data_IF_645427836798
#
_entry.id   IF_645427836798
#
_cell.length_a   1.000
_cell.length_b   1.000
_cell.length_c   1.000
_cell.angle_alpha   90.00
_cell.angle_beta   90.00
_cell.angle_gamma   90.00
#
_symmetry.space_group_name_H-M   'P 1'
#
loop_
_entity.id
_entity.type
_entity.pdbx_description
1 polymer ?
#
# COMPACT_ATOMS: atom_id res chain seq x y z
N UNK A 1 -12.24 2.37 -13.88
CA UNK A 1 -11.33 1.85 -13.28
C UNK A 1 -10.85 2.47 -12.01
N UNK A 2 -10.94 2.28 -10.69
CA UNK A 2 -9.99 2.85 -10.02
C UNK A 2 -8.77 2.27 -9.51
N UNK A 3 -7.95 3.46 -9.36
CA UNK A 3 -6.34 3.16 -9.27
C UNK A 3 -6.00 2.97 -7.67
N UNK A 4 -5.15 1.95 -7.55
CA UNK A 4 -4.94 1.68 -5.99
C UNK A 4 -3.53 1.36 -5.98
N UNK A 5 -2.89 1.90 -4.84
CA UNK A 5 -1.63 2.08 -4.45
C UNK A 5 -1.28 1.24 -3.21
N UNK A 6 -0.61 -0.20 -3.36
CA UNK A 6 -0.34 -1.04 -2.28
C UNK A 6 1.01 -0.48 -1.64
N UNK A 7 1.69 -0.30 -0.67
CA UNK A 7 2.57 0.32 0.37
C UNK A 7 2.97 -0.86 1.29
N UNK A 8 4.22 -1.41 1.13
CA UNK A 8 4.54 -2.51 2.17
C UNK A 8 4.97 -3.93 1.61
N UNK A 9 5.37 -4.70 2.21
CA UNK A 9 5.62 -6.52 1.94
C UNK A 9 4.31 -7.08 1.82
N UNK A 10 3.75 -7.72 0.99
CA UNK A 10 2.73 -8.53 1.05
C UNK A 10 4.01 -10.20 1.10
N UNK A 11 3.92 -10.47 2.12
CA UNK A 11 4.70 -11.33 2.89
C UNK A 11 3.20 -12.94 2.85
N UNK A 12 1.65 -12.45 2.89
CA UNK A 12 0.89 -13.39 2.67
C UNK A 12 -0.34 -12.21 2.24
N UNK A 13 -0.19 -12.25 0.72
CA UNK A 13 -1.54 -11.90 -0.13
C UNK A 13 -2.87 -12.34 0.53
N UNK A 14 -3.44 -11.25 1.32
CA UNK A 14 -4.69 -11.48 2.01
C UNK A 14 -6.04 -12.10 0.94
N UNK A 15 -6.77 -12.88 1.32
CA UNK A 15 -8.29 -13.48 0.33
C UNK A 15 -8.79 -12.64 -0.19
N UNK A 16 -8.64 -11.08 0.24
CA UNK A 16 -9.17 -9.70 -0.12
C UNK A 16 -8.44 -8.90 -1.66
N UNK A 17 -7.06 -8.90 -0.88
CA UNK A 17 -6.12 -8.13 -1.88
C UNK A 17 -6.48 -8.92 -3.15
N UNK A 18 -6.20 -10.70 -3.10
CA UNK A 18 -6.73 -11.47 -3.88
C UNK A 18 -7.62 -11.33 -5.38
N UNK A 19 -8.95 -10.93 -4.17
CA UNK A 19 -9.95 -10.18 -4.79
C UNK A 19 -9.90 -8.97 -5.75
N UNK A 20 -9.45 -8.00 -5.21
CA UNK A 20 -8.97 -7.17 -5.64
C UNK A 20 -8.45 -6.88 -7.01
N UNK A 21 -7.53 -7.54 -6.52
CA UNK A 21 -6.34 -8.13 -8.39
C UNK A 21 -7.21 -8.42 -9.35
N UNK A 22 -8.33 -9.35 -9.20
CA UNK A 22 -8.70 -10.45 -10.29
C UNK A 22 -9.94 -9.85 -10.67
N UNK A 23 -10.10 -8.27 -9.82
CA UNK A 23 -11.55 -7.74 -10.34
C UNK A 23 -11.38 -6.37 -11.36
N UNK A 24 -11.54 -6.58 -12.78
CA UNK A 24 -11.46 -5.27 -13.60
C UNK A 24 -11.88 -4.46 -13.28
N UNK A 25 -12.46 -3.56 -11.91
CA UNK A 25 -12.59 -2.29 -11.93
C UNK A 25 -11.50 -1.46 -11.15
N UNK A 26 -10.69 -2.14 -10.58
CA UNK A 26 -9.59 -1.91 -10.05
C UNK A 26 -7.86 -2.20 -10.85
N UNK A 27 -6.85 -0.87 -10.69
CA UNK A 27 -5.91 -1.50 -11.23
C UNK A 27 -5.38 -1.16 -9.56
N UNK A 28 -4.10 -2.18 -9.59
CA UNK A 28 -3.24 -2.10 -8.52
C UNK A 28 -2.07 -1.83 -8.70
N UNK A 29 -1.27 -1.28 -7.80
CA UNK A 29 0.51 -1.27 -8.34
C UNK A 29 0.89 -1.40 -6.69
N UNK A 30 2.39 -2.06 -7.25
CA UNK A 30 2.71 -2.54 -5.41
C UNK A 30 4.05 -1.67 -5.07
N UNK A 31 4.00 -1.00 -4.22
CA UNK A 31 5.45 -0.51 -3.56
C UNK A 31 5.86 -1.61 -2.41
N UNK A 32 7.21 -1.66 -2.43
CA UNK A 32 7.95 -2.41 -1.36
C UNK A 32 8.69 -1.23 -0.32
N UNK A 33 8.50 -0.09 -1.03
CA UNK A 33 9.20 0.72 -0.25
C UNK A 33 8.43 2.31 -0.77
N UNK A 34 8.93 3.24 0.27
CA UNK A 34 8.13 3.92 0.88
C UNK A 34 8.24 5.35 -0.53
N UNK A 35 10.01 5.24 -1.01
CA UNK A 35 10.61 5.75 -2.31
C UNK A 35 10.04 5.63 -3.26
N UNK A 36 9.87 3.79 -3.51
CA UNK A 36 9.29 3.82 -4.89
C UNK A 36 7.26 4.10 -4.65
N UNK A 37 6.99 3.94 -3.19
CA UNK A 37 5.43 4.30 -3.26
C UNK A 37 5.11 5.91 -3.85
N UNK A 38 6.03 7.13 -3.08
CA UNK A 38 5.79 8.18 -3.86
C UNK A 38 6.25 8.50 -5.16
N UNK A 39 7.47 7.94 -5.86
CA UNK A 39 7.23 8.02 -7.52
C UNK A 39 6.36 7.37 -7.65
N UNK A 40 5.58 6.35 -7.70
CA UNK A 40 4.03 6.07 -8.19
C UNK A 40 2.61 7.06 -7.86
N UNK A 41 2.92 7.12 -6.63
CA UNK A 41 1.42 8.31 -6.46
C UNK A 41 1.75 9.43 -7.13
N UNK A 42 2.92 9.70 -7.36
CA UNK A 42 3.16 11.19 -8.07
C UNK A 42 3.09 11.23 -9.49
N UNK A 43 3.36 10.11 -10.20
CA UNK A 43 2.44 9.86 -11.16
C UNK A 43 1.38 9.22 -11.62
N UNK A 44 1.32 8.13 -10.98
CA UNK A 44 -0.08 7.75 -11.29
C UNK A 44 -1.51 8.33 -10.88
N UNK A 45 -1.79 9.66 -9.49
CA UNK A 45 -2.20 9.85 -9.03
C UNK A 45 -3.31 8.91 -9.06
N UNK A 46 -3.25 8.17 -7.37
CA UNK A 46 -4.10 7.05 -7.26
C UNK A 46 -5.46 7.34 -6.69
N UNK A 47 -6.83 6.67 -6.64
CA UNK A 47 -7.97 7.08 -5.83
C UNK A 47 -7.55 6.82 -4.49
N UNK A 48 -6.56 5.73 -4.09
CA UNK A 48 -6.34 4.73 -2.91
C UNK A 48 -5.00 4.55 -2.68
N UNK A 49 -4.58 4.56 -1.52
CA UNK A 49 -3.53 4.58 -1.13
C UNK A 49 -3.64 3.26 0.52
N UNK A 50 -3.23 1.64 -0.18
CA UNK A 50 -3.27 1.26 0.97
C UNK A 50 -2.23 1.00 1.52
N UNK A 51 -2.09 0.95 2.92
CA UNK A 51 -0.12 0.57 3.53
C UNK A 51 -0.74 -0.46 4.68
N UNK A 52 0.57 -1.04 4.26
CA UNK A 52 0.36 -2.39 5.42
C UNK A 52 2.09 -2.42 6.01
N UNK A 53 2.14 -2.98 7.27
CA UNK A 53 3.11 -2.60 8.24
C UNK A 53 2.48 -2.93 9.55
N UNK A 54 3.91 -2.75 10.19
CA UNK A 54 3.81 -3.01 11.83
C UNK A 54 3.31 -1.76 12.34
N UNK A 55 2.63 -1.62 13.13
CA UNK A 55 2.07 -0.43 13.63
C UNK A 55 3.12 -0.32 14.86
N UNK A 56 3.36 0.92 15.56
CA UNK A 56 4.53 1.05 16.96
C UNK A 56 4.57 1.88 17.50
N UNK A 57 4.42 2.16 18.21
CA UNK A 57 4.66 3.80 19.09
C UNK A 57 6.49 4.78 19.12
N UNK A 58 6.17 5.82 18.78
CA UNK A 58 7.96 6.02 19.02
C UNK A 58 8.11 6.35 20.54
N UNK A 59 9.50 7.26 20.80
CA UNK A 59 9.61 7.53 21.68
C UNK A 59 8.84 8.85 22.08
N UNK A 60 8.28 9.30 21.64
CA UNK A 60 7.20 10.72 21.77
C UNK A 60 5.69 10.22 21.68
N UNK A 61 5.54 9.08 21.80
CA UNK A 61 4.20 8.41 21.95
C UNK A 61 3.04 8.23 20.52
N UNK A 62 3.91 8.50 19.57
CA UNK A 62 2.84 8.85 18.20
C UNK A 62 2.64 7.42 17.72
N UNK A 63 1.50 6.86 17.13
CA UNK A 63 1.82 5.69 16.00
C UNK A 63 2.20 5.88 14.99
N UNK A 64 3.15 5.21 14.85
CA UNK A 64 4.20 4.61 13.56
C UNK A 64 3.68 3.86 13.04
N UNK A 65 3.88 4.39 11.36
CA UNK A 65 4.01 2.91 10.35
C UNK A 65 4.86 2.58 9.78
N UNK A 66 5.51 1.10 10.36
CA UNK A 66 6.74 1.07 9.46
C UNK A 66 6.36 -0.16 8.95
N UNK A 67 6.92 0.39 7.13
CA UNK A 67 6.74 -0.15 6.31
C UNK A 67 7.72 -1.49 6.19
N UNK A 68 7.56 -2.45 6.72
CA UNK A 68 8.62 -3.75 6.49
C UNK A 68 8.70 -4.24 4.67
#
# INVERSE_FOLDING_TARGET
>A
MKKIVLVGNDREESTVLKHLQNSSKYEIRKAKSLEKAEKIIGTLNPDFVLCSGKLNIDEEGNYVLEIN
#
